data_IF_069690938855
#
_entry.id   IF_069690938855
#
_cell.length_a   1.000
_cell.length_b   1.000
_cell.length_c   1.000
_cell.angle_alpha   90.00
_cell.angle_beta   90.00
_cell.angle_gamma   90.00
#
_symmetry.space_group_name_H-M   'P 1'
#
loop_
_entity.id
_entity.type
_entity.pdbx_description
1 polymer ?
#
# COMPACT_ATOMS: atom_id res chain seq x y z
N UNK A 1 -64.01 34.73 -29.61
CA UNK A 1 -62.71 34.55 -30.14
C UNK A 1 -61.41 34.10 -29.24
N UNK A 2 -60.90 32.86 -29.82
CA UNK A 2 -59.84 31.71 -29.01
C UNK A 2 -59.37 32.68 -27.89
N UNK A 3 -59.24 31.63 -26.65
CA UNK A 3 -58.32 32.24 -25.46
C UNK A 3 -56.78 30.83 -26.15
N UNK A 4 -55.79 31.63 -26.10
CA UNK A 4 -54.29 30.78 -26.50
C UNK A 4 -53.89 30.56 -25.00
N UNK A 5 -54.28 29.29 -24.34
CA UNK A 5 -53.08 29.03 -23.21
C UNK A 5 -51.96 28.64 -23.47
N UNK A 6 -50.66 29.32 -23.51
CA UNK A 6 -49.63 28.55 -23.62
C UNK A 6 -49.16 28.05 -22.49
N UNK A 7 -49.17 27.00 -22.60
CA UNK A 7 -48.41 25.80 -21.80
C UNK A 7 -46.36 25.98 -22.06
N UNK A 8 -46.08 26.41 -20.93
CA UNK A 8 -44.23 26.18 -21.40
C UNK A 8 -44.25 25.08 -20.41
N UNK A 9 -44.11 24.09 -21.44
CA UNK A 9 -43.13 22.83 -20.82
C UNK A 9 -41.59 23.10 -21.32
N UNK A 10 -41.50 23.34 -19.45
CA UNK A 10 -39.52 23.82 -19.48
C UNK A 10 -39.30 22.22 -19.08
N UNK A 11 -38.75 21.27 -20.40
CA UNK A 11 -37.87 20.27 -19.90
C UNK A 11 -36.85 19.96 -19.57
N UNK A 12 -36.00 19.97 -18.13
CA UNK A 12 -35.23 20.31 -17.68
C UNK A 12 -34.31 18.72 -17.88
N UNK A 13 -33.51 19.03 -18.85
CA UNK A 13 -32.72 17.98 -19.28
C UNK A 13 -31.26 18.00 -18.16
N UNK A 14 -31.26 17.55 -16.97
CA UNK A 14 -30.09 17.08 -16.21
C UNK A 14 -28.88 16.60 -17.56
N UNK A 15 -28.27 16.91 -17.97
CA UNK A 15 -27.18 16.79 -18.93
C UNK A 15 -26.23 16.40 -17.53
N UNK A 16 -26.01 15.41 -16.76
CA UNK A 16 -25.05 14.71 -15.87
C UNK A 16 -23.78 14.38 -16.74
N UNK A 17 -22.99 15.21 -16.11
CA UNK A 17 -21.50 14.74 -17.26
C UNK A 17 -21.07 13.41 -16.94
N UNK A 18 -20.77 12.45 -17.63
CA UNK A 18 -20.32 11.69 -17.25
C UNK A 18 -19.46 11.38 -15.94
N UNK A 19 -19.41 10.59 -14.60
CA UNK A 19 -18.65 10.98 -14.39
C UNK A 19 -17.36 10.53 -14.64
N UNK A 20 -16.17 11.03 -14.12
CA UNK A 20 -14.51 10.43 -15.12
C UNK A 20 -14.25 9.43 -13.47
N UNK A 21 -14.92 8.05 -13.54
CA UNK A 21 -14.35 7.08 -12.89
C UNK A 21 -13.40 6.92 -12.65
N UNK A 22 -12.65 7.63 -11.70
CA UNK A 22 -10.84 7.46 -11.68
C UNK A 22 -11.00 5.81 -11.01
N UNK A 23 -10.43 5.43 -11.74
CA UNK A 23 -10.50 3.83 -11.40
C UNK A 23 -9.25 4.22 -10.75
N UNK A 24 -9.32 4.44 -8.91
CA UNK A 24 -8.73 4.29 -8.39
C UNK A 24 -8.85 2.58 -8.28
N UNK A 25 -7.37 1.95 -9.19
CA UNK A 25 -7.37 0.68 -8.35
C UNK A 25 -7.12 0.91 -6.52
N UNK A 26 -8.56 0.07 -6.12
CA UNK A 26 -8.38 0.25 -4.33
C UNK A 26 -6.75 -0.07 -4.05
N UNK A 27 -6.24 0.65 -3.50
CA UNK A 27 -5.09 0.82 -3.35
C UNK A 27 -4.88 -0.38 -1.57
N UNK A 28 -3.38 -0.91 -1.54
CA UNK A 28 -2.99 -1.36 -0.64
C UNK A 28 -2.64 -0.25 0.44
N UNK A 29 -2.98 -0.03 1.84
CA UNK A 29 -3.20 0.79 2.58
C UNK A 29 -2.00 0.22 4.02
N UNK A 30 -0.87 0.61 4.15
CA UNK A 30 0.16 0.39 5.01
C UNK A 30 -0.09 0.88 6.36
N UNK A 31 -0.54 0.55 7.46
CA UNK A 31 -1.23 0.75 8.60
C UNK A 31 -0.33 1.04 9.67
N UNK A 32 0.61 -0.15 9.68
CA UNK A 32 1.45 -0.47 10.90
C UNK A 32 1.78 -1.77 10.78
N UNK A 33 3.07 -2.08 11.55
CA UNK A 33 3.75 -3.34 11.44
C UNK A 33 3.88 -3.54 12.56
N UNK A 34 3.96 -4.53 12.90
CA UNK A 34 4.90 -6.00 14.05
C UNK A 34 5.85 -6.70 13.78
N UNK A 35 6.73 -7.07 14.79
CA UNK A 35 8.04 -7.51 14.73
C UNK A 35 7.51 -8.70 15.81
N UNK A 36 7.55 -9.98 15.43
CA UNK A 36 7.22 -10.79 16.24
C UNK A 36 8.54 -12.08 16.48
N UNK A 37 8.80 -11.75 18.00
CA UNK A 37 10.43 -12.71 18.04
C UNK A 37 9.43 -13.97 17.77
N UNK A 38 9.90 -14.80 17.07
CA UNK A 38 9.96 -16.22 17.15
C UNK A 38 11.48 -17.22 17.48
N UNK A 39 11.58 -17.72 17.88
CA UNK A 39 12.91 -18.73 18.45
C UNK A 39 13.54 -19.36 17.12
N UNK A 40 12.73 -19.04 16.26
CA UNK A 40 13.19 -20.20 14.65
C UNK A 40 12.76 -19.23 13.39
N UNK A 41 12.19 -18.48 13.44
CA UNK A 41 11.36 -18.48 12.32
C UNK A 41 11.18 -16.27 12.52
N UNK A 42 11.43 -15.66 12.83
CA UNK A 42 10.79 -14.46 13.38
C UNK A 42 9.83 -13.43 12.20
N UNK A 43 8.98 -12.84 12.29
CA UNK A 43 7.96 -12.27 11.33
C UNK A 43 7.37 -11.42 11.55
N UNK A 44 8.22 -10.39 10.24
CA UNK A 44 6.90 -9.04 10.12
C UNK A 44 6.14 -9.04 9.41
N UNK A 45 5.20 -7.90 10.31
CA UNK A 45 3.75 -8.53 9.88
C UNK A 45 3.49 -7.01 9.73
N UNK A 46 3.39 -6.81 8.37
CA UNK A 46 2.35 -5.15 8.24
C UNK A 46 0.87 -5.55 7.76
N UNK A 47 0.32 -4.41 8.90
CA UNK A 47 -0.82 -4.21 8.97
C UNK A 47 -1.99 -3.42 8.36
N UNK A 48 -2.61 -3.41 7.17
CA UNK A 48 -3.57 -2.36 6.93
C UNK A 48 -5.13 -2.66 6.23
N UNK A 49 -4.43 -2.55 4.65
CA UNK A 49 -5.70 -3.23 4.03
C UNK A 49 -4.94 -3.70 2.37
N UNK A 50 -5.22 -4.84 2.58
CA UNK A 50 -3.82 -5.25 1.29
C UNK A 50 -5.04 -6.21 0.14
N UNK A 51 -4.95 -6.00 -1.28
CA UNK A 51 -5.78 -7.15 -2.15
C UNK A 51 -5.12 -8.19 -2.27
N UNK A 52 -5.06 -9.40 -2.00
CA UNK A 52 -4.53 -10.10 -2.46
C UNK A 52 -4.33 -10.87 -3.60
N UNK A 53 -4.62 -10.46 -4.42
CA UNK A 53 -4.01 -10.43 -6.13
C UNK A 53 -3.46 -9.85 -6.27
N UNK A 54 -2.68 -9.26 -5.62
CA UNK A 54 -1.54 -7.87 -5.90
C UNK A 54 -0.27 -8.56 -5.48
N UNK A 55 -0.83 -10.38 -4.70
CA UNK A 55 0.79 -10.41 -3.29
C UNK A 55 1.40 -11.03 -4.32
N UNK A 56 1.33 -11.44 -5.86
CA UNK A 56 2.46 -12.00 -6.73
C UNK A 56 3.41 -10.72 -7.41
N UNK A 57 2.83 -9.68 -7.12
CA UNK A 57 3.39 -8.50 -8.15
C UNK A 57 4.66 -7.89 -6.34
N UNK A 58 4.30 -8.45 -5.56
CA UNK A 58 4.99 -7.60 -4.60
C UNK A 58 6.57 -8.25 -5.07
N UNK A 59 7.45 -7.34 -4.51
CA UNK A 59 9.13 -8.18 -4.86
C UNK A 59 10.16 -7.68 -3.86
N UNK A 60 10.63 -8.95 -3.75
CA UNK A 60 11.90 -8.67 -2.78
C UNK A 60 12.76 -8.49 -3.49
N UNK A 61 14.24 -8.02 -2.99
CA UNK A 61 15.13 -8.04 -3.87
C UNK A 61 16.35 -7.19 -2.52
N UNK A 62 17.31 -8.22 -2.65
CA UNK A 62 18.47 -8.51 -1.85
C UNK A 62 18.71 -6.38 -2.15
N UNK A 63 19.64 -6.12 -1.09
CA UNK A 63 20.03 -4.65 -1.06
C UNK A 63 21.26 -4.71 -1.25
N UNK A 64 22.08 -3.46 -1.04
CA UNK A 64 23.36 -3.16 -1.03
C UNK A 64 24.45 -4.08 -0.20
N UNK A 65 23.79 -4.32 0.96
CA UNK A 65 24.32 -5.21 1.61
C UNK A 65 24.20 -7.04 1.86
N UNK A 66 24.88 -7.91 1.91
CA UNK A 66 24.35 -9.17 2.44
C UNK A 66 23.32 -8.76 3.25
N UNK A 67 22.98 -8.44 4.51
CA UNK A 67 22.10 -8.08 5.45
C UNK A 67 20.96 -6.59 5.10
N UNK A 68 20.88 -5.90 3.92
CA UNK A 68 20.15 -5.51 3.69
C UNK A 68 18.93 -5.70 2.32
N UNK A 69 17.58 -6.11 2.90
CA UNK A 69 16.47 -6.05 1.63
C UNK A 69 15.34 -5.50 1.82
N UNK A 70 15.27 -5.39 0.14
CA UNK A 70 14.41 -4.46 -0.03
C UNK A 70 12.80 -5.33 -0.21
N UNK A 71 11.53 -4.47 -0.11
CA UNK A 71 10.72 -5.26 -0.16
C UNK A 71 9.39 -3.71 -1.07
N UNK A 72 9.22 -4.09 -2.94
CA UNK A 72 8.99 -3.45 -3.46
C UNK A 72 7.30 -3.52 -3.22
N UNK A 73 6.35 -2.83 -2.47
CA UNK A 73 4.55 -3.20 -2.23
C UNK A 73 4.21 -2.29 -3.43
N UNK A 74 3.45 -3.12 -4.58
CA UNK A 74 2.31 -1.91 -5.82
C UNK A 74 1.39 -1.57 -5.03
N UNK A 75 1.02 -0.19 -5.63
CA UNK A 75 0.09 0.36 -5.68
C UNK A 75 -0.65 0.58 -4.54
N UNK A 76 0.34 0.64 -3.25
CA UNK A 76 0.62 0.70 -1.41
C UNK A 76 0.71 2.32 -1.38
N UNK A 77 -0.43 2.78 -0.39
CA UNK A 77 -0.30 3.77 0.34
C UNK A 77 0.41 4.04 1.66
N UNK A 78 1.08 4.85 2.21
CA UNK A 78 1.27 4.68 4.16
C UNK A 78 0.25 5.46 4.78
N UNK A 79 -0.09 5.31 5.60
CA UNK A 79 -1.18 5.98 6.48
C UNK A 79 -0.24 6.62 7.45
N UNK A 80 -0.29 7.69 7.02
CA UNK A 80 0.62 9.07 8.21
C UNK A 80 0.00 8.79 8.81
N UNK A 81 -0.87 8.87 9.61
CA UNK A 81 -1.73 9.13 10.93
C UNK A 81 -1.18 7.63 12.28
N UNK A 82 -1.07 6.71 11.02
CA UNK A 82 -1.01 5.51 12.23
C UNK A 82 0.62 4.84 12.06
N UNK A 83 1.08 5.51 11.07
CA UNK A 83 2.56 5.19 10.81
C UNK A 83 3.37 6.15 10.25
N UNK A 84 3.60 7.44 11.09
CA UNK A 84 4.23 8.87 10.96
C UNK A 84 5.61 8.47 10.92
N UNK A 85 6.43 7.48 11.20
CA UNK A 85 7.96 7.20 11.69
C UNK A 85 8.07 6.09 9.98
N UNK A 86 9.75 7.01 9.63
CA UNK A 86 9.49 6.74 7.95
C UNK A 86 11.26 5.89 7.89
N UNK A 87 11.90 6.00 8.90
CA UNK A 87 12.97 5.03 10.02
C UNK A 87 12.82 4.95 11.15
N UNK A 88 12.50 3.60 11.55
CA UNK A 88 12.69 2.54 12.86
C UNK A 88 13.56 2.38 12.64
N UNK A 89 14.40 2.52 13.98
CA UNK A 89 15.59 1.65 14.59
C UNK A 89 15.55 1.25 15.58
N UNK A 90 14.24 1.22 16.58
CA UNK A 90 14.19 0.68 17.98
C UNK A 90 13.00 -0.11 17.50
N UNK A 91 13.38 -1.50 17.95
CA UNK A 91 12.74 -2.61 17.65
C UNK A 91 12.49 -3.39 19.52
N UNK A 92 11.21 -3.57 19.61
CA UNK A 92 10.75 -4.37 20.73
C UNK A 92 11.39 -6.01 20.81
N UNK A 93 11.78 -5.99 19.54
CA UNK A 93 12.26 -7.52 19.70
C UNK A 93 14.05 -6.94 19.81
N UNK A 94 14.71 -7.82 20.55
CA UNK A 94 16.31 -7.60 20.20
C UNK A 94 16.94 -8.68 19.62
N UNK A 95 17.73 -7.87 18.51
CA UNK A 95 18.58 -8.49 17.91
C UNK A 95 17.88 -9.09 16.24
N UNK A 96 17.53 -8.52 15.54
CA UNK A 96 17.24 -9.23 14.58
C UNK A 96 17.39 -7.68 13.05
N UNK A 97 17.03 -7.12 13.74
CA UNK A 97 16.55 -5.83 12.76
C UNK A 97 17.43 -4.49 13.37
N UNK A 98 18.01 -3.79 12.78
CA UNK A 98 18.99 -2.60 12.84
C UNK A 98 18.23 -1.64 12.48
N UNK A 99 17.83 -1.61 11.13
CA UNK A 99 16.99 -0.41 10.78
C UNK A 99 16.07 -0.78 9.96
N UNK A 100 14.26 0.27 10.09
CA UNK A 100 13.73 -0.16 8.91
C UNK A 100 13.47 1.06 8.36
N UNK A 101 13.22 1.49 6.58
CA UNK A 101 12.75 2.63 6.28
C UNK A 101 12.12 2.21 5.10
N UNK A 102 11.09 3.45 5.25
CA UNK A 102 9.49 3.18 4.57
C UNK A 102 9.70 4.47 3.36
N UNK A 103 10.04 4.29 2.28
CA UNK A 103 9.57 5.25 1.22
C UNK A 103 8.74 5.04 0.54
N UNK A 104 7.77 6.25 0.44
CA UNK A 104 6.95 6.26 -0.99
C UNK A 104 6.89 6.73 -1.79
N UNK A 105 6.46 5.96 -2.92
CA UNK A 105 6.56 7.26 -4.10
C UNK A 105 5.64 7.36 -4.89
N UNK A 106 4.75 8.42 -5.01
CA UNK A 106 3.54 8.34 -6.04
C UNK A 106 3.97 9.23 -7.59
N UNK A 107 3.41 8.58 -8.33
CA UNK A 107 3.56 9.23 -9.95
C UNK A 107 2.76 9.13 -10.44
N UNK A 108 2.35 9.99 -11.67
CA UNK A 108 1.17 10.29 -12.59
C UNK A 108 2.01 8.95 -13.94
N UNK A 109 0.89 8.29 -13.98
CA UNK A 109 1.25 7.50 -15.73
C UNK A 109 1.03 8.21 -16.70
N UNK A 110 1.21 7.99 -18.09
CA UNK A 110 1.36 8.16 -19.38
C UNK A 110 -0.21 8.62 -19.75
N UNK A 111 -1.37 7.61 -19.18
CA UNK A 111 -2.39 7.54 -18.86
C UNK A 111 -3.36 8.44 -18.13
N UNK A 112 -2.51 8.84 -17.14
CA UNK A 112 -2.98 9.96 -16.74
C UNK A 112 -3.87 9.51 -15.43
N UNK A 113 -3.43 7.70 -14.67
CA UNK A 113 -3.58 7.44 -13.79
C UNK A 113 -2.97 7.42 -12.61
N UNK A 114 -2.63 7.57 -11.24
CA UNK A 114 -1.76 7.58 -10.33
C UNK A 114 -1.14 6.26 -10.05
N UNK A 115 -0.04 6.00 -9.75
CA UNK A 115 0.52 4.80 -9.46
C UNK A 115 1.14 5.42 -7.97
N UNK A 116 0.89 4.45 -7.19
CA UNK A 116 1.36 4.40 -5.22
C UNK A 116 2.31 3.25 -5.40
N UNK A 117 3.33 3.58 -4.75
CA UNK A 117 4.34 1.94 -4.77
C UNK A 117 4.99 2.84 -3.07
N UNK A 118 5.20 1.69 -2.26
CA UNK A 118 6.09 1.81 -1.23
C UNK A 118 7.12 1.09 -1.08
N UNK A 119 8.31 1.55 -0.87
CA UNK A 119 9.38 0.74 -0.95
C UNK A 119 9.93 0.40 0.74
N UNK A 120 9.89 -1.01 1.62
CA UNK A 120 10.56 -1.09 2.68
C UNK A 120 11.71 -1.02 2.20
N UNK A 121 12.96 -0.82 3.11
CA UNK A 121 14.89 -1.24 2.79
C UNK A 121 14.73 -1.61 4.46
N UNK A 122 14.99 -2.91 4.88
CA UNK A 122 15.39 -3.67 6.13
C UNK A 122 16.89 -3.67 6.02
N UNK A 123 17.49 -3.65 7.03
CA UNK A 123 18.38 -3.65 7.58
C UNK A 123 18.67 -4.46 8.71
N UNK A 124 19.48 -5.79 8.53
CA UNK A 124 19.43 -6.60 9.73
C UNK A 124 21.01 -6.87 10.48
N UNK A 125 21.02 -7.25 11.57
CA UNK A 125 22.44 -7.45 12.11
C UNK A 125 23.11 -8.57 11.48
N UNK A 126 22.44 -9.48 11.01
CA UNK A 126 23.03 -10.54 10.40
C UNK A 126 22.33 -10.84 9.17
N UNK A 127 22.88 -12.23 8.29
CA UNK A 127 22.20 -12.42 7.05
C UNK A 127 20.95 -12.80 6.82
N UNK A 128 20.05 -12.55 6.58
CA UNK A 128 18.67 -13.05 6.82
C UNK A 128 18.01 -12.97 5.20
N UNK A 129 17.23 -13.90 5.07
CA UNK A 129 16.01 -14.23 3.95
C UNK A 129 14.67 -13.96 4.27
N UNK A 130 13.98 -13.06 4.09
CA UNK A 130 12.91 -12.34 4.17
C UNK A 130 12.25 -13.01 2.81
N UNK A 131 10.76 -13.42 3.29
CA UNK A 131 9.96 -13.99 2.15
C UNK A 131 8.40 -13.97 2.77
N UNK A 132 8.22 -13.68 1.21
CA UNK A 132 6.00 -13.84 1.71
C UNK A 132 5.70 -14.57 2.07
N UNK A 133 5.05 -14.87 3.27
CA UNK A 133 4.08 -15.70 3.88
C UNK A 133 2.92 -15.55 3.29
N UNK A 134 2.30 -16.12 1.83
CA UNK A 134 1.08 -15.89 1.49
C UNK A 134 -0.07 -16.84 2.31
N UNK A 135 0.24 -17.54 3.21
CA UNK A 135 -0.76 -18.83 3.88
C UNK A 135 -0.80 -17.76 5.46
N UNK A 136 0.12 -16.64 5.70
CA UNK A 136 -0.30 -15.94 6.88
C UNK A 136 -0.89 -14.64 6.59
N UNK A 137 -0.73 -14.59 5.27
CA UNK A 137 -1.18 -13.01 4.49
C UNK A 137 -2.28 -12.67 4.05
N UNK A 138 -3.39 -11.87 4.30
CA UNK A 138 -4.56 -11.80 3.96
C UNK A 138 -5.00 -10.46 3.33
N UNK A 139 -5.98 -10.03 3.55
CA UNK A 139 -6.54 -8.93 3.22
C UNK A 139 -6.30 -7.61 4.17
N UNK A 140 -5.78 -8.00 5.27
CA UNK A 140 -5.58 -6.98 6.20
C UNK A 140 -3.97 -6.92 7.13
N UNK A 141 -3.24 -8.00 6.13
CA UNK A 141 -2.10 -8.13 6.53
C UNK A 141 -1.30 -8.89 5.51
N UNK A 142 0.29 -8.39 5.70
CA UNK A 142 1.16 -9.02 4.56
C UNK A 142 2.05 -9.36 5.90
N UNK A 143 2.28 -11.23 5.78
CA UNK A 143 3.58 -11.21 6.75
C UNK A 143 4.81 -11.73 6.32
N UNK A 144 5.76 -11.36 6.23
CA UNK A 144 7.19 -11.77 5.83
C UNK A 144 8.29 -12.59 7.01
#
# INVERSE_FOLDING_TARGET
>A
MKQFIYFLVFSLSLLFPATLSLSANSGHLLDQFELLADKTSPYLIFKGFFDPEQFAKIKITPGTSETETSVILPNTFINNILLPEREITSFDVDGILEKMSLVEKITKTKKGGINFLVTVTILSKEKHFLVLDTKRSDSRQLSF
#
